data_IF_580990396572
#
_entry.id   IF_580990396572
#
_cell.length_a   1.000
_cell.length_b   1.000
_cell.length_c   1.000
_cell.angle_alpha   90.00
_cell.angle_beta   90.00
_cell.angle_gamma   90.00
#
_symmetry.space_group_name_H-M   'P 1'
#
loop_
_entity.id
_entity.type
_entity.pdbx_description
1 polymer ?
#
# COMPACT_ATOMS: atom_id res chain seq x y z
N UNK A 1 -3.01 4.68 49.40
CA UNK A 1 -2.04 3.01 48.96
C UNK A 1 -1.45 3.49 47.53
N UNK A 2 -0.10 3.56 46.93
CA UNK A 2 0.19 3.31 45.65
C UNK A 2 -0.14 3.12 45.33
N UNK A 3 -0.16 2.37 44.25
CA UNK A 3 -0.74 1.53 42.99
C UNK A 3 0.97 1.53 42.04
N UNK A 4 1.90 1.24 42.33
CA UNK A 4 2.71 1.00 41.18
C UNK A 4 2.72 0.08 40.24
N UNK A 5 2.89 1.03 38.72
CA UNK A 5 2.63 -0.11 37.71
C UNK A 5 3.60 -0.29 37.32
N UNK A 6 4.19 -1.56 37.46
CA UNK A 6 5.54 -2.21 36.69
C UNK A 6 5.29 -2.05 35.10
N UNK A 7 6.36 -1.16 34.62
CA UNK A 7 6.16 -1.17 33.44
C UNK A 7 7.15 -2.86 32.20
N UNK A 8 6.48 -3.07 31.91
CA UNK A 8 6.66 -4.17 30.76
C UNK A 8 7.12 -3.53 29.54
N UNK A 9 8.51 -3.72 29.63
CA UNK A 9 9.63 -3.00 28.26
C UNK A 9 9.20 -4.07 27.30
N UNK A 10 8.21 -3.71 26.41
CA UNK A 10 8.14 -4.85 24.76
C UNK A 10 8.93 -4.01 24.13
N UNK A 11 9.51 -4.79 23.66
CA UNK A 11 10.22 -4.55 22.06
C UNK A 11 9.44 -3.90 20.93
N UNK A 12 9.43 -2.88 20.71
CA UNK A 12 8.41 -2.34 19.31
C UNK A 12 8.53 -2.71 18.03
N UNK A 13 8.18 -3.37 17.45
CA UNK A 13 8.59 -3.81 15.63
C UNK A 13 8.12 -2.40 15.00
N UNK A 14 9.30 -1.91 14.56
CA UNK A 14 9.13 -1.01 13.79
C UNK A 14 8.56 -1.53 12.01
N UNK A 15 7.37 -1.73 11.99
CA UNK A 15 6.43 -1.78 10.87
C UNK A 15 6.92 -1.18 9.43
N UNK A 16 7.12 0.43 10.12
CA UNK A 16 7.42 1.32 8.99
C UNK A 16 9.25 1.18 8.51
N UNK A 17 10.11 0.98 9.43
CA UNK A 17 11.49 0.64 8.61
C UNK A 17 11.18 -0.61 8.10
N UNK A 18 10.57 -1.82 8.39
CA UNK A 18 10.23 -2.66 7.48
C UNK A 18 9.67 -2.90 6.35
N UNK A 19 8.68 -2.14 6.29
CA UNK A 19 8.02 -1.85 4.95
C UNK A 19 8.84 -0.43 4.46
N UNK A 20 9.42 -0.35 4.60
CA UNK A 20 10.15 0.83 3.67
C UNK A 20 11.51 -0.12 3.13
N UNK A 21 12.38 -1.36 3.81
CA UNK A 21 13.04 -2.22 3.14
C UNK A 21 12.67 -2.97 2.39
N UNK A 22 11.13 -3.67 2.29
CA UNK A 22 10.95 -4.46 1.54
C UNK A 22 10.71 -3.88 0.22
N UNK A 23 10.12 -2.62 0.10
CA UNK A 23 9.65 -1.49 -0.93
C UNK A 23 10.58 -1.47 -1.83
N UNK A 24 11.95 -1.27 -1.07
CA UNK A 24 13.25 -0.77 -1.95
C UNK A 24 13.86 -2.13 -2.69
N UNK A 25 13.68 -3.52 -1.82
CA UNK A 25 13.95 -5.29 -2.13
C UNK A 25 12.71 -5.54 -3.50
N UNK A 26 11.68 -5.04 -3.39
CA UNK A 26 10.29 -5.04 -4.38
C UNK A 26 11.30 -4.17 -6.13
N UNK A 27 11.46 -2.60 -5.42
CA UNK A 27 12.03 -2.04 -6.52
C UNK A 27 13.08 -2.48 -7.04
N UNK A 28 14.28 -3.04 -6.40
CA UNK A 28 15.21 -3.83 -7.36
C UNK A 28 15.20 -5.16 -8.28
N UNK A 29 13.84 -5.70 -7.75
CA UNK A 29 13.07 -7.28 -8.39
C UNK A 29 12.31 -6.48 -9.73
N UNK A 30 11.93 -5.62 -9.56
CA UNK A 30 11.17 -4.70 -10.71
C UNK A 30 12.03 -3.98 -12.04
N UNK A 31 13.37 -3.30 -11.32
CA UNK A 31 14.16 -3.30 -12.21
C UNK A 31 14.73 -4.43 -13.15
N UNK A 32 15.24 -4.81 -12.31
CA UNK A 32 15.81 -6.35 -12.82
C UNK A 32 14.66 -7.14 -14.10
N UNK A 33 13.56 -7.12 -13.53
CA UNK A 33 12.34 -7.83 -14.39
C UNK A 33 12.29 -7.02 -15.52
N UNK A 34 12.36 -5.93 -15.47
CA UNK A 34 12.00 -4.91 -16.70
C UNK A 34 13.78 -5.28 -17.52
N UNK A 35 14.38 -4.93 -17.41
CA UNK A 35 15.55 -5.44 -17.67
C UNK A 35 15.50 -6.41 -18.77
N UNK A 36 14.60 -7.18 -18.30
CA UNK A 36 14.96 -8.73 -19.11
C UNK A 36 13.94 -8.92 -20.35
N UNK A 37 13.52 -7.45 -20.32
CA UNK A 37 12.50 -7.07 -21.68
C UNK A 37 10.92 -7.38 -21.13
N UNK A 38 10.64 -8.19 -19.95
CA UNK A 38 9.45 -8.22 -19.48
C UNK A 38 8.92 -6.95 -19.55
N UNK A 39 7.39 -7.17 -19.46
CA UNK A 39 6.01 -5.90 -19.18
C UNK A 39 6.19 -5.99 -17.80
N UNK A 40 6.25 -4.31 -16.78
CA UNK A 40 5.89 -4.07 -15.59
C UNK A 40 4.32 -5.07 -15.38
N UNK A 41 4.96 -4.91 -14.01
CA UNK A 41 3.73 -4.98 -13.17
C UNK A 41 2.54 -4.16 -13.19
N UNK A 42 1.38 -4.38 -12.85
CA UNK A 42 0.04 -3.71 -12.53
C UNK A 42 -0.55 -3.91 -11.14
N UNK A 43 -0.89 -2.68 -11.05
CA UNK A 43 -1.42 -2.41 -9.56
C UNK A 43 -3.57 -1.70 -10.21
N UNK A 44 -4.57 -2.76 -9.94
CA UNK A 44 -5.80 -2.10 -10.22
C UNK A 44 -6.44 -2.02 -8.15
N UNK A 45 -7.17 -1.17 -8.57
CA UNK A 45 -7.65 -1.05 -6.90
C UNK A 45 -9.16 -0.73 -6.84
N UNK A 46 -10.15 -1.20 -6.61
CA UNK A 46 -11.66 -0.93 -6.53
C UNK A 46 -12.11 -0.35 -5.24
N UNK A 47 -12.21 0.84 -5.35
CA UNK A 47 -13.03 1.18 -3.92
C UNK A 47 -14.75 0.91 -4.11
N UNK A 48 -15.42 0.55 -3.00
CA UNK A 48 -16.88 0.60 -3.27
C UNK A 48 -17.60 1.59 -1.96
N UNK A 49 -18.14 2.12 -2.77
CA UNK A 49 -18.75 2.97 -1.80
C UNK A 49 -17.72 4.32 -0.52
N UNK A 50 -18.35 5.19 0.28
CA UNK A 50 -17.34 6.25 0.80
C UNK A 50 -16.99 6.15 1.98
N UNK A 51 -16.45 4.80 2.66
CA UNK A 51 -15.88 4.85 3.68
C UNK A 51 -14.76 5.73 3.82
N UNK A 52 -14.33 6.27 4.67
CA UNK A 52 -13.35 7.14 4.53
C UNK A 52 -11.91 6.23 4.86
N UNK A 53 -11.64 5.73 5.81
CA UNK A 53 -10.86 4.93 6.33
C UNK A 53 -10.34 3.63 4.97
N UNK A 54 -11.14 3.77 4.45
CA UNK A 54 -10.96 2.81 3.07
C UNK A 54 -10.62 3.86 1.92
N UNK A 55 -10.85 4.92 1.50
CA UNK A 55 -10.24 5.55 0.87
C UNK A 55 -8.78 6.31 1.63
N UNK A 56 -8.28 5.76 2.42
CA UNK A 56 -6.88 6.49 2.81
C UNK A 56 -6.12 5.37 2.81
N UNK A 57 -6.61 3.59 2.99
CA UNK A 57 -6.42 2.28 2.80
C UNK A 57 -5.82 2.73 1.03
N UNK A 58 -6.52 2.81 0.26
CA UNK A 58 -6.39 3.20 -1.22
C UNK A 58 -5.23 3.33 -1.61
N UNK A 59 -5.46 5.07 -0.93
CA UNK A 59 -4.52 5.94 -1.31
C UNK A 59 -3.22 5.21 -1.00
N UNK A 60 -3.01 4.86 0.23
CA UNK A 60 -1.67 4.04 0.79
C UNK A 60 -1.31 3.01 -0.18
N UNK A 61 -2.26 1.91 -0.74
CA UNK A 61 -1.76 1.34 -1.24
C UNK A 61 -1.18 1.64 -3.03
N UNK A 62 -1.51 2.57 -3.01
CA UNK A 62 -1.43 3.48 -4.87
C UNK A 62 -0.04 4.15 -4.61
N UNK A 63 -0.12 4.59 -3.49
CA UNK A 63 1.59 5.39 -2.97
C UNK A 63 2.27 4.42 -3.16
N UNK A 64 1.96 3.60 -2.23
CA UNK A 64 3.57 2.41 -2.29
C UNK A 64 3.67 1.38 -3.46
N UNK A 65 2.53 1.41 -4.57
CA UNK A 65 2.94 0.83 -5.94
C UNK A 65 3.94 1.85 -6.35
N UNK A 66 3.19 3.17 -6.52
CA UNK A 66 4.39 4.39 -7.03
C UNK A 66 5.77 3.93 -6.64
N UNK A 67 6.15 4.13 -5.10
CA UNK A 67 7.52 4.02 -5.05
C UNK A 67 7.79 2.60 -5.30
N UNK A 68 7.62 1.49 -5.40
CA UNK A 68 8.36 0.48 -6.30
C UNK A 68 8.41 0.27 -7.77
N UNK A 69 7.76 1.12 -8.54
CA UNK A 69 7.50 1.24 -9.94
C UNK A 69 6.38 2.36 -10.09
N UNK A 70 6.56 2.96 -11.73
CA UNK A 70 5.87 3.15 -12.66
C UNK A 70 4.30 2.23 -12.79
N UNK A 71 3.48 2.62 -12.12
CA UNK A 71 2.36 1.70 -12.29
C UNK A 71 0.90 2.54 -13.10
N UNK A 72 0.51 1.89 -13.81
CA UNK A 72 -0.38 2.89 -14.81
C UNK A 72 -2.16 2.28 -13.09
N UNK A 73 -2.41 3.19 -12.89
CA UNK A 73 -3.59 3.34 -11.81
C UNK A 73 -5.08 3.82 -11.94
N UNK A 74 -5.06 2.73 -11.85
CA UNK A 74 -7.23 3.09 -12.56
C UNK A 74 -7.32 2.62 -10.96
N UNK A 75 -7.81 4.19 -10.54
CA UNK A 75 -9.27 4.71 -9.23
C UNK A 75 -9.97 4.23 -10.06
N UNK A 76 -11.15 2.87 -9.66
CA UNK A 76 -12.32 3.00 -9.64
C UNK A 76 -13.53 4.28 -9.16
N UNK A 77 -12.98 5.25 -8.67
CA UNK A 77 -14.03 6.35 -7.91
C UNK A 77 -15.42 6.66 -8.92
N UNK A 78 -15.21 5.90 -9.70
CA UNK A 78 -16.92 5.96 -10.57
C UNK A 78 -17.92 4.85 -10.85
N UNK A 79 -17.28 3.87 -10.10
CA UNK A 79 -18.97 2.76 -9.95
C UNK A 79 -19.82 3.42 -9.38
N UNK A 80 -20.35 4.70 -9.11
CA UNK A 80 -21.37 5.49 -8.58
C UNK A 80 -22.26 5.56 -9.59
N UNK A 81 -21.47 5.30 -10.65
CA UNK A 81 -22.78 5.25 -12.23
C UNK A 81 -22.95 4.45 -12.87
N UNK A 82 -22.42 3.20 -12.88
CA UNK A 82 -22.80 2.38 -13.30
C UNK A 82 -24.12 1.99 -13.37
N UNK A 83 -25.08 2.41 -13.56
CA UNK A 83 -26.43 1.33 -14.14
C UNK A 83 -27.15 1.00 -13.12
N UNK A 84 -28.01 1.91 -12.54
CA UNK A 84 -29.59 1.49 -12.81
C UNK A 84 -30.15 1.94 -14.26
N UNK A 85 -29.83 0.96 -14.72
CA UNK A 85 -30.68 0.10 -16.08
C UNK A 85 -31.56 -1.23 -15.49
#
# INVERSE_FOLDING_TARGET
>A
MSFSSKKYASKIIDGKKIATQIQAEIKYDIQRWLARGNRGPHLSVLLVGDNPASAVYVSNKLKAAKQTGEYNQWLASQIASIGTK
#
